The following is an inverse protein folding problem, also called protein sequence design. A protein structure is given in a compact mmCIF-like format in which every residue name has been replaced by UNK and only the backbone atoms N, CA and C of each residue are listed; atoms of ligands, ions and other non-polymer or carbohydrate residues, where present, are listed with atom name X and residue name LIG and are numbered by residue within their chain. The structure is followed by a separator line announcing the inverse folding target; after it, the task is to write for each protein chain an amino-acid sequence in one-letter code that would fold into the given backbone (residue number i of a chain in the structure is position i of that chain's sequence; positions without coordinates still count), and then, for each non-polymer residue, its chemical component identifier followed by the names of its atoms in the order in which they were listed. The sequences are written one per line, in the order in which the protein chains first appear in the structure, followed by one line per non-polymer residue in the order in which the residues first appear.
data_IF_436630192920
#
_entry.id   IF_436630192920
#
_cell.length_a   1.000
_cell.length_b   1.000
_cell.length_c   1.000
_cell.angle_alpha   90.00
_cell.angle_beta   90.00
_cell.angle_gamma   90.00
#
_symmetry.space_group_name_H-M   'P 1'
#
loop_
_entity.id
_entity.type
_entity.pdbx_description
1 polymer ?
#
# COMPACT_ATOMS: atom_id res chain seq x y z
N UNK A 1 9.13 -3.01 -9.27
CA UNK A 1 8.18 -3.86 -8.92
C UNK A 1 8.01 -5.03 -8.12
N UNK A 2 8.11 -5.89 -7.57
CA UNK A 2 8.60 -7.17 -6.92
C UNK A 2 6.90 -7.47 -5.98
N UNK A 3 7.10 -8.84 -6.02
CA UNK A 3 6.15 -10.13 -5.32
C UNK A 3 4.79 -10.10 -6.34
N UNK A 4 3.84 -10.68 -6.17
CA UNK A 4 2.92 -11.87 -7.17
C UNK A 4 2.91 -12.66 -7.85
N UNK A 5 2.45 -13.42 -8.34
CA UNK A 5 2.82 -14.51 -9.13
C UNK A 5 4.28 -14.34 -10.05
N UNK A 6 4.78 -15.36 -10.03
CA UNK A 6 5.79 -15.77 -11.36
C UNK A 6 5.79 -14.97 -12.26
N UNK A 7 4.51 -15.43 -13.01
CA UNK A 7 4.05 -15.35 -14.19
C UNK A 7 4.14 -13.74 -14.33
N UNK A 8 3.38 -12.85 -13.56
CA UNK A 8 3.73 -11.33 -13.44
C UNK A 8 4.81 -10.63 -14.31
N UNK A 9 4.76 -10.02 -15.25
CA UNK A 9 5.80 -9.48 -15.72
C UNK A 9 5.62 -7.37 -15.37
N UNK A 10 7.05 -7.40 -14.99
CA UNK A 10 7.28 -6.09 -14.56
C UNK A 10 8.16 -5.28 -15.05
N UNK A 11 8.41 -4.01 -15.22
CA UNK A 11 9.01 -3.11 -15.89
C UNK A 11 9.13 -1.99 -14.53
N UNK A 12 10.42 -0.73 -14.95
CA UNK A 12 10.90 0.07 -14.50
C UNK A 12 9.65 1.22 -14.57
N UNK A 13 8.89 1.46 -15.68
CA UNK A 13 7.45 2.08 -15.48
C UNK A 13 6.49 2.15 -14.98
N UNK A 14 6.41 1.05 -14.34
CA UNK A 14 4.92 0.43 -14.06
C UNK A 14 4.40 1.31 -12.66
N UNK A 15 5.60 1.91 -11.63
CA UNK A 15 5.23 2.81 -11.04
C UNK A 15 4.44 4.26 -11.50
N UNK A 16 4.87 4.62 -12.26
CA UNK A 16 4.33 5.92 -13.00
C UNK A 16 3.38 5.61 -14.08
N UNK A 17 3.04 3.94 -14.84
CA UNK A 17 2.22 3.64 -15.35
C UNK A 17 0.88 3.35 -14.67
N UNK A 18 1.13 3.15 -13.04
CA UNK A 18 0.16 2.71 -11.88
C UNK A 18 -0.61 3.91 -11.86
N UNK A 19 0.02 5.34 -11.79
CA UNK A 19 -0.26 6.84 -11.68
C UNK A 19 -0.95 6.97 -12.43
N UNK A 20 -0.72 6.99 -14.15
CA UNK A 20 -1.36 7.22 -15.09
C UNK A 20 -2.97 6.45 -15.16
N UNK A 21 -2.73 4.99 -14.92
CA UNK A 21 -3.87 4.02 -14.72
C UNK A 21 -5.00 5.01 -14.34
N UNK A 22 -4.88 4.98 -12.22
CA UNK A 22 -5.61 5.87 -11.64
C UNK A 22 -6.19 6.87 -11.94
N UNK A 23 -5.16 7.56 -12.70
CA UNK A 23 -5.76 9.50 -12.73
C UNK A 23 -6.54 8.99 -14.06
N UNK A 24 -6.71 7.78 -15.02
CA UNK A 24 -7.20 7.51 -16.14
C UNK A 24 -8.97 7.22 -15.86
N UNK A 25 -8.62 5.99 -14.82
CA UNK A 25 -9.62 5.62 -14.05
C UNK A 25 -10.75 6.58 -13.79
N UNK A 26 -9.88 7.75 -12.92
CA UNK A 26 -10.42 8.71 -12.27
C UNK A 26 -11.45 9.75 -12.94
N UNK A 27 -10.65 9.77 -14.05
CA UNK A 27 -11.03 10.82 -15.37
C UNK A 27 -12.28 10.04 -16.06
N UNK A 28 -13.09 8.70 -16.00
CA UNK A 28 -14.07 8.12 -16.44
C UNK A 28 -14.54 8.04 -15.36
N UNK A 29 -14.40 7.64 -14.48
CA UNK A 29 -15.55 7.86 -13.03
C UNK A 29 -16.19 9.07 -13.23
N UNK A 30 -14.97 10.11 -12.75
CA UNK A 30 -16.24 11.59 -13.04
C UNK A 30 -17.06 11.83 -14.37
N UNK A 31 -16.50 12.26 -15.17
CA UNK A 31 -17.79 11.79 -16.36
C UNK A 31 -18.91 11.13 -16.45
N UNK A 32 -18.77 9.76 -15.79
CA UNK A 32 -19.82 8.76 -15.58
C UNK A 32 -20.61 9.48 -14.04
N UNK A 33 -20.13 9.91 -13.00
CA UNK A 33 -20.65 10.71 -11.81
C UNK A 33 -21.88 12.13 -12.37
N UNK A 34 -21.12 12.62 -13.53
CA UNK A 34 -21.84 13.38 -14.08
C UNK A 34 -23.03 13.40 -14.56
N UNK A 35 -23.03 12.21 -15.65
CA UNK A 35 -24.61 11.44 -15.78
C UNK A 35 -25.30 10.96 -15.15
N UNK A 36 -24.92 10.70 -14.20
CA UNK A 36 -25.68 9.84 -13.39
C UNK A 36 -26.20 10.59 -11.58
N UNK A 37 -25.64 11.26 -11.64
CA UNK A 37 -25.70 12.96 -10.70
C UNK A 37 -25.47 11.33 -9.03
N UNK A 38 -24.08 11.02 -8.98
CA UNK A 38 -23.76 9.87 -8.12
C UNK A 38 -22.17 9.61 -8.23
N UNK A 39 -21.73 9.80 -6.88
CA UNK A 39 -20.45 9.66 -6.52
C UNK A 39 -19.73 8.18 -6.42
N UNK A 40 -18.99 7.85 -7.61
CA UNK A 40 -18.35 6.46 -7.65
C UNK A 40 -17.00 6.53 -7.25
N UNK A 41 -17.01 5.69 -6.25
CA UNK A 41 -15.27 4.96 -5.58
C UNK A 41 -14.52 4.65 -6.50
N UNK A 42 -13.11 5.27 -6.47
CA UNK A 42 -11.91 4.63 -6.52
C UNK A 42 -11.06 4.14 -5.99
N UNK A 43 -10.88 3.37 -4.96
CA UNK A 43 -9.59 2.77 -3.83
C UNK A 43 -9.00 1.60 -4.48
N UNK A 44 -7.76 1.47 -3.69
CA UNK A 44 -6.63 0.51 -3.92
C UNK A 44 -6.52 -0.16 -2.87
N UNK A 45 -6.13 -1.27 -2.91
CA UNK A 45 -5.24 -2.48 -1.94
C UNK A 45 -3.77 -1.91 -2.14
N UNK A 46 -3.15 -1.11 -1.28
CA UNK A 46 -1.60 -1.09 -1.59
C UNK A 46 -0.62 -1.79 -0.04
N UNK A 47 0.09 -1.72 -0.87
CA UNK A 47 1.75 -2.78 0.02
C UNK A 47 2.00 -1.45 1.46
N UNK A 48 1.97 -2.79 3.16
CA UNK A 48 2.70 -1.94 3.65
C UNK A 48 4.28 -2.00 3.96
N UNK A 49 4.80 -2.97 3.19
CA UNK A 49 6.38 -3.35 3.25
C UNK A 49 7.34 -2.26 2.56
N UNK A 50 8.44 -1.69 2.99
CA UNK A 50 9.29 -0.71 2.56
C UNK A 50 9.82 -0.98 1.06
N UNK A 51 9.74 -2.54 1.04
CA UNK A 51 10.43 -2.47 -0.16
C UNK A 51 9.58 -2.81 -1.43
N UNK A 52 8.09 -2.90 -1.54
CA UNK A 52 7.15 -2.66 -2.40
C UNK A 52 6.84 -1.30 -2.61
N UNK A 53 5.99 -0.60 -1.26
CA UNK A 53 5.37 0.86 -1.39
C UNK A 53 6.36 1.75 -2.00
N UNK A 54 7.74 1.76 -2.12
CA UNK A 54 9.09 2.58 -2.23
C UNK A 54 8.68 2.86 -4.12
N UNK A 55 7.77 1.59 -4.78
CA UNK A 55 7.56 1.93 -6.28
C UNK A 55 6.59 3.03 -6.23
N UNK A 56 5.72 3.02 -5.84
CA UNK A 56 4.39 3.74 -5.76
C UNK A 56 5.13 5.31 -5.71
N UNK A 57 4.21 6.58 -6.74
CA UNK A 57 4.31 7.78 -6.81
C UNK A 57 3.24 7.90 -5.44
N UNK A 58 3.23 7.52 -4.64
CA UNK A 58 2.30 7.90 -3.45
C UNK A 58 2.07 9.27 -3.09
N UNK A 59 2.73 10.25 -3.38
CA UNK A 59 2.23 11.72 -3.70
C UNK A 59 1.29 12.23 -4.21
N UNK A 60 1.54 11.33 -5.69
CA UNK A 60 0.98 11.46 -6.88
C UNK A 60 -0.53 10.89 -6.57
N UNK A 61 -0.17 9.61 -6.91
CA UNK A 61 -1.20 8.90 -6.98
C UNK A 61 -2.47 9.11 -6.13
N UNK A 62 -2.97 9.55 -4.86
CA UNK A 62 -3.54 9.89 -3.58
C UNK A 62 -4.55 10.77 -4.34
N UNK A 63 -4.22 11.93 -5.48
CA UNK A 63 -5.06 12.82 -5.32
C UNK A 63 -6.15 11.76 -6.29
N UNK A 64 -5.94 10.85 -6.93
CA UNK A 64 -6.74 9.97 -7.82
C UNK A 64 -7.74 9.11 -7.05
N UNK A 65 -7.23 8.57 -5.43
CA UNK A 65 -8.45 7.44 -5.22
C UNK A 65 -9.14 8.11 -3.76
N UNK A 66 -10.34 8.05 -3.41
CA UNK A 66 -11.21 8.42 -2.34
C UNK A 66 -9.93 8.05 -1.05
N UNK A 67 -9.80 6.53 -0.91
CA UNK A 67 -8.66 5.96 0.06
C UNK A 67 -8.09 4.79 -0.35
N UNK A 68 -6.74 4.20 0.45
CA UNK A 68 -6.18 3.66 0.36
C UNK A 68 -6.09 2.60 1.65
N UNK A 69 -6.58 1.32 1.52
CA UNK A 69 -6.82 0.33 1.66
C UNK A 69 -5.33 -0.67 2.31
N UNK A 70 -4.41 -0.32 2.89
CA UNK A 70 -3.23 -0.21 3.68
C UNK A 70 -3.36 -1.67 3.89
N UNK A 71 -2.43 -2.65 3.24
CA UNK A 71 -2.49 -4.29 3.27
C UNK A 71 -1.05 -4.47 4.76
N UNK A 72 -1.76 -4.01 6.20
CA UNK A 72 -0.85 -3.85 7.14
C UNK A 72 -0.68 -5.01 7.78
N UNK A 73 -0.64 -6.40 7.08
CA UNK A 73 -0.43 -7.81 7.69
C UNK A 73 0.57 -8.41 6.44
N UNK A 74 0.58 -9.91 6.68
CA UNK A 74 1.63 -10.79 5.83
C UNK A 74 3.18 -9.97 5.80
N UNK A 75 3.28 -9.53 6.73
CA UNK A 75 4.65 -8.79 7.21
C UNK A 75 5.31 -10.10 7.12
N UNK A 76 4.90 -11.08 7.72
CA UNK A 76 5.60 -12.73 7.87
C UNK A 76 4.71 -13.64 7.74
N UNK A 77 5.25 -14.36 7.42
CA UNK A 77 4.32 -16.17 6.81
C UNK A 77 5.60 -17.08 6.59
N UNK A 78 5.05 -18.18 5.92
CA UNK A 78 5.45 -19.49 5.85
C UNK A 78 6.43 -19.30 4.94
N UNK A 79 6.87 -18.48 4.61
CA UNK A 79 7.61 -18.26 3.64
C UNK A 79 9.10 -17.13 4.23
N UNK A 80 8.97 -16.96 5.45
CA UNK A 80 10.08 -16.38 6.31
C UNK A 80 10.69 -17.36 6.64
N UNK A 81 12.39 -17.05 6.93
CA UNK A 81 13.13 -17.82 7.83
C UNK A 81 12.75 -17.87 9.14
N UNK A 82 12.38 -17.11 9.62
CA UNK A 82 11.77 -16.90 10.73
C UNK A 82 10.39 -16.81 11.21
N UNK A 83 10.04 -17.32 12.79
CA UNK A 83 8.80 -17.11 12.93
C UNK A 83 8.45 -15.56 13.50
N UNK A 84 7.69 -15.40 13.34
CA UNK A 84 7.38 -13.77 13.90
C UNK A 84 5.93 -13.60 13.67
N UNK A 85 5.52 -12.19 14.02
CA UNK A 85 4.19 -11.14 14.10
C UNK A 85 3.69 -11.31 12.68
N UNK A 86 2.47 -11.98 11.92
CA UNK A 86 1.93 -11.25 10.70
C UNK A 86 1.49 -9.37 10.67
N UNK A 87 1.17 -9.13 11.62
CA UNK A 87 0.08 -7.85 11.77
C UNK A 87 0.93 -7.30 12.79
N UNK A 88 2.05 -6.76 13.29
CA UNK A 88 2.01 -6.28 15.01
C UNK A 88 1.77 -4.72 14.72
N UNK A 89 1.23 -4.35 15.56
CA UNK A 89 0.79 -3.00 15.60
C UNK A 89 2.01 -1.74 15.31
N UNK A 90 2.93 -2.37 16.26
CA UNK A 90 4.09 -1.76 16.50
C UNK A 90 5.56 -2.29 16.32
N UNK A 91 6.40 -1.71 16.54
CA UNK A 91 7.97 -2.30 16.23
C UNK A 91 8.36 -2.86 17.45
N UNK A 92 8.18 -4.63 17.88
CA UNK A 92 8.89 -5.65 18.73
C UNK A 92 10.06 -5.04 18.85
N UNK A 93 10.28 -5.31 20.48
CA UNK A 93 11.86 -4.90 20.87
C UNK A 93 12.53 -6.44 20.88
N UNK A 94 11.39 -7.25 20.92
CA UNK A 94 12.18 -8.97 20.61
C UNK A 94 11.80 -9.37 19.38
N UNK A 95 11.76 -8.54 18.55
CA UNK A 95 11.85 -9.01 17.13
C UNK A 95 13.01 -9.96 16.51
N UNK A 96 12.64 -10.98 15.90
CA UNK A 96 13.87 -12.00 16.30
C UNK A 96 14.98 -11.83 14.85
N UNK A 97 14.24 -10.93 13.95
CA UNK A 97 14.77 -10.56 12.87
C UNK A 97 15.95 -9.87 12.51
N UNK A 98 17.38 -10.60 12.07
CA UNK A 98 19.18 -9.75 12.04
C UNK A 98 18.47 -8.42 11.41
N UNK A 99 17.67 -8.47 10.41
CA UNK A 99 17.39 -7.14 9.37
C UNK A 99 16.89 -5.97 10.55
N UNK A 100 17.62 -5.04 10.61
CA UNK A 100 16.94 -3.76 11.26
C UNK A 100 15.81 -3.45 10.45
N UNK A 101 15.91 -2.67 9.71
CA UNK A 101 14.37 -2.48 8.35
C UNK A 101 13.46 -3.40 9.02
N UNK A 102 13.81 -4.48 8.82
CA UNK A 102 12.32 -5.60 9.01
C UNK A 102 12.02 -5.22 10.84
N UNK A 103 12.93 -5.51 11.69
CA UNK A 103 12.68 -5.30 13.15
C UNK A 103 11.49 -3.88 13.44
N UNK A 104 12.51 -2.74 12.51
CA UNK A 104 11.34 -1.16 12.85
C UNK A 104 10.18 -0.75 11.64
N UNK A 105 9.97 -1.60 11.03
CA UNK A 105 9.75 -1.42 9.49
C UNK A 105 8.34 -2.04 9.22
N UNK A 106 8.07 -3.57 9.46
CA UNK A 106 7.41 -4.11 9.31
C UNK A 106 6.71 -4.09 10.68
N UNK A 107 5.90 -3.15 10.68
CA UNK A 107 4.69 -2.63 11.57
C UNK A 107 3.53 -2.28 10.98
N UNK A 108 2.35 -2.22 11.46
CA UNK A 108 1.41 -0.96 10.98
C UNK A 108 1.78 -0.01 11.32
N UNK A 109 1.98 0.51 11.89
CA UNK A 109 2.28 1.65 12.65
C UNK A 109 3.58 3.02 11.81
N UNK A 110 4.79 1.83 11.29
CA UNK A 110 5.61 2.24 10.69
C UNK A 110 5.00 2.77 9.22
N UNK A 111 4.03 1.73 8.54
CA UNK A 111 3.67 1.89 7.18
C UNK A 111 2.68 3.09 6.98
N UNK A 112 1.83 3.24 8.36
CA UNK A 112 1.02 4.25 8.35
C UNK A 112 1.82 5.60 7.79
N UNK A 113 2.71 5.55 8.91
CA UNK A 113 3.68 6.35 8.72
C UNK A 113 4.00 6.85 7.74
N UNK A 114 5.06 6.14 6.50
CA UNK A 114 5.16 6.38 5.47
C UNK A 114 4.86 6.30 4.53
N UNK A 115 3.17 6.35 4.78
CA UNK A 115 2.19 6.95 3.30
C UNK A 115 1.76 8.28 4.16
N UNK A 116 1.80 8.93 5.24
CA UNK A 116 1.37 10.36 5.84
C UNK A 116 2.68 10.92 5.21
N UNK A 117 3.96 10.50 5.55
CA UNK A 117 5.27 11.27 5.02
C UNK A 117 5.41 11.18 3.71
N UNK A 118 4.61 10.68 2.00
CA UNK A 118 4.10 10.24 1.25
C UNK A 118 2.95 11.53 1.01
N UNK A 119 2.67 12.33 1.68
CA UNK A 119 1.08 13.26 1.76
C UNK A 119 -0.06 12.93 1.81
N UNK A 120 -0.11 11.21 2.12
CA UNK A 120 -1.30 10.64 2.25
C UNK A 120 -2.19 11.59 3.82
N UNK A 121 -3.38 11.92 3.73
CA UNK A 121 -4.05 12.50 4.80
C UNK A 121 -4.69 10.83 5.57
N UNK A 122 -4.26 11.56 6.53
CA UNK A 122 -4.85 10.11 7.56
C UNK A 122 -6.39 9.45 7.09
N UNK A 123 -7.34 10.76 6.51
CA UNK A 123 -8.47 10.22 6.41
C UNK A 123 -8.44 8.97 5.35
N UNK A 124 -8.03 9.66 4.47
CA UNK A 124 -7.83 8.57 3.01
C UNK A 124 -7.12 7.42 3.83
N UNK A 125 -6.89 6.76 5.07
CA UNK A 125 -5.79 5.65 4.96
C UNK A 125 -6.96 4.67 5.97
N UNK A 126 -6.94 3.61 5.41
CA UNK A 126 -7.83 2.30 5.98
C UNK A 126 -7.27 1.63 6.49
N UNK A 127 -7.01 0.93 7.91
CA UNK A 127 -5.98 0.22 8.30
C UNK A 127 -6.55 -1.31 8.67
N UNK A 128 -5.53 -2.15 7.65
CA UNK A 128 -5.82 -3.64 7.21
C UNK A 128 -5.95 -4.77 8.44
N UNK A 129 -6.61 -5.63 8.82
CA UNK A 129 -6.50 -6.41 9.72
C UNK A 129 -6.82 -7.74 9.84
N UNK A 130 -5.89 -8.93 9.22
CA UNK A 130 -6.42 -10.28 9.19
C UNK A 130 -7.17 -11.35 10.10
N UNK A 131 -7.91 -12.09 9.52
CA UNK A 131 -9.13 -12.67 10.11
C UNK A 131 -8.98 -14.13 9.69
#
# INVERSE_FOLDING_TARGET
VAGGLESNKTRPEDGKNYTLLLAEIRNVLNAQELKDNKHYLLTIAAPAGPGTYRHLEIDRLVDHVDWINLMTYDFHGGWSPLTNFNAPLYASAKDPSKDETIRKRFNVGSAVKAYQKGGVDSAKIVVGVPF
#
